data_IF_502662143487
#
_entry.id   IF_502662143487
#
_cell.length_a   1.000
_cell.length_b   1.000
_cell.length_c   1.000
_cell.angle_alpha   90.00
_cell.angle_beta   90.00
_cell.angle_gamma   90.00
#
_symmetry.space_group_name_H-M   'P 1'
#
loop_
_entity.id
_entity.type
_entity.pdbx_description
1 polymer ?
#
# COMPACT_ATOMS: atom_id res chain seq x y z
N UNK A 1 2.40 -4.52 5.19
CA UNK A 1 2.35 -3.19 4.89
C UNK A 1 1.77 -3.13 4.90
N UNK A 2 0.80 -1.83 4.96
CA UNK A 2 -0.36 -1.32 4.25
C UNK A 2 -0.58 0.11 3.55
N UNK A 3 -0.82 -0.39 2.39
CA UNK A 3 -1.10 1.11 1.41
C UNK A 3 -2.43 1.23 1.01
N UNK A 4 -2.50 2.69 0.92
CA UNK A 4 -3.77 2.78 0.14
C UNK A 4 -3.54 3.27 -1.68
N UNK A 5 -4.08 3.00 -2.14
CA UNK A 5 -4.23 2.82 -3.85
C UNK A 5 -5.38 3.49 -4.26
N UNK A 6 -5.23 3.43 -5.52
CA UNK A 6 -6.10 3.83 -6.92
C UNK A 6 -5.76 2.99 -7.78
N UNK A 7 -5.92 2.62 -8.54
CA UNK A 7 -6.00 1.76 -10.27
C UNK A 7 -5.62 2.90 -11.36
N UNK A 8 -6.09 4.01 -11.11
CA UNK A 8 -5.89 5.49 -12.31
C UNK A 8 -4.69 5.56 -11.81
N UNK A 9 -4.22 5.75 -10.57
CA UNK A 9 -3.11 6.08 -10.73
C UNK A 9 -1.45 5.53 -10.71
N UNK A 10 -0.83 6.30 -11.77
CA UNK A 10 0.56 5.54 -12.30
C UNK A 10 1.83 5.60 -11.08
N UNK A 11 1.76 6.67 -10.13
CA UNK A 11 2.24 7.10 -8.88
C UNK A 11 1.92 5.47 -7.61
N UNK A 12 0.85 4.51 -7.50
CA UNK A 12 0.50 3.78 -6.79
C UNK A 12 1.18 2.41 -7.63
N UNK A 13 0.85 2.23 -9.27
CA UNK A 13 1.04 1.23 -9.66
C UNK A 13 2.77 1.31 -9.83
N UNK A 14 3.66 2.05 -9.40
CA UNK A 14 5.00 2.18 -9.50
C UNK A 14 5.32 1.94 -8.22
N UNK A 15 4.75 1.93 -6.89
CA UNK A 15 5.00 1.64 -5.67
C UNK A 15 4.78 0.24 -5.32
N UNK A 16 3.55 -0.33 -6.02
CA UNK A 16 3.42 -1.67 -6.34
C UNK A 16 4.41 -2.63 -7.11
N UNK A 17 4.66 -2.23 -8.14
CA UNK A 17 5.91 -2.38 -8.56
C UNK A 17 7.22 -3.07 -8.23
N UNK A 18 7.48 -1.72 -6.90
CA UNK A 18 8.46 -2.08 -5.90
C UNK A 18 8.36 -3.29 -4.69
N UNK A 19 7.04 -2.61 -4.20
CA UNK A 19 6.22 -4.13 -3.15
C UNK A 19 6.60 -5.60 -3.91
N UNK A 20 6.67 -5.69 -5.11
CA UNK A 20 6.61 -6.66 -5.99
C UNK A 20 8.14 -7.13 -6.50
N UNK A 21 9.49 -6.28 -6.63
CA UNK A 21 10.41 -6.64 -6.03
C UNK A 21 10.77 -6.88 -4.77
N UNK A 22 10.44 -6.71 -3.48
CA UNK A 22 10.28 -7.02 -2.33
C UNK A 22 9.94 -7.94 -2.59
N UNK A 23 8.90 -8.62 -2.24
CA UNK A 23 8.55 -10.07 -2.06
C UNK A 23 8.80 -10.56 -2.95
N UNK A 24 9.38 -10.89 -4.01
CA UNK A 24 10.88 -11.52 -5.20
C UNK A 24 12.17 -11.86 -4.36
N UNK A 25 12.44 -10.61 -3.00
CA UNK A 25 13.74 -10.76 -2.49
C UNK A 25 13.03 -11.28 -1.25
N UNK A 26 12.40 -11.22 -0.49
CA UNK A 26 12.04 -11.65 1.00
C UNK A 26 10.95 -12.33 0.92
N UNK A 27 10.39 -12.98 0.03
CA UNK A 27 9.35 -13.43 -0.06
C UNK A 27 8.01 -13.17 1.41
N UNK A 28 7.58 -14.56 1.94
CA UNK A 28 6.90 -13.90 2.79
C UNK A 28 6.72 -13.58 4.22
N UNK A 29 8.07 -13.19 4.25
CA UNK A 29 8.85 -12.37 5.59
C UNK A 29 7.97 -11.35 5.49
N UNK A 30 7.17 -11.05 4.87
CA UNK A 30 5.99 -9.50 5.26
C UNK A 30 4.97 -9.89 4.29
N UNK A 31 3.47 -9.42 5.17
CA UNK A 31 2.53 -9.65 4.85
C UNK A 31 2.33 -8.27 4.10
N UNK A 32 1.98 -8.22 2.92
CA UNK A 32 1.56 -6.54 2.33
C UNK A 32 -0.53 -6.91 1.51
N UNK A 33 -0.98 -5.58 2.09
CA UNK A 33 -2.32 -4.89 1.57
C UNK A 33 -2.24 -4.02 1.18
N UNK A 34 -3.26 -4.19 0.23
CA UNK A 34 -3.51 -2.69 -0.41
C UNK A 34 -4.86 -2.59 -0.66
N UNK A 35 -5.57 -1.06 -0.19
CA UNK A 35 -6.27 -0.89 -0.21
C UNK A 35 -7.05 0.04 -0.70
N UNK A 36 -7.78 -0.03 -1.88
CA UNK A 36 -8.49 0.89 -2.54
C UNK A 36 -9.31 1.95 -2.21
N UNK A 37 -9.31 3.28 -1.88
CA UNK A 37 -9.48 4.15 -1.57
C UNK A 37 -10.28 4.78 -2.79
N UNK A 38 -10.43 4.67 -3.80
CA UNK A 38 -11.47 5.23 -4.45
C UNK A 38 -13.16 5.03 -4.64
N UNK A 39 -14.22 5.73 -4.38
CA UNK A 39 -15.17 5.62 -4.13
C UNK A 39 -15.56 5.29 -5.96
N UNK A 40 -15.18 5.20 -6.57
CA UNK A 40 -15.78 4.95 -8.17
C UNK A 40 -15.18 3.30 -8.75
N UNK A 41 -14.05 2.85 -7.73
CA UNK A 41 -13.45 1.86 -8.07
C UNK A 41 -14.32 0.48 -7.38
N UNK A 42 -14.28 -0.93 -8.12
CA UNK A 42 -14.70 -1.77 -7.94
C UNK A 42 -14.11 -2.63 -7.71
N UNK A 43 -14.26 -4.20 -6.95
CA UNK A 43 -13.30 -5.51 -7.50
C UNK A 43 -13.22 -5.97 -9.26
N UNK A 44 -13.84 -5.73 -10.01
CA UNK A 44 -14.07 -6.21 -11.24
C UNK A 44 -12.39 -5.06 -11.33
N UNK A 45 -12.51 -3.79 -11.60
CA UNK A 45 -11.17 -3.09 -12.17
C UNK A 45 -9.88 -3.83 -10.96
N UNK A 46 -9.93 -3.41 -10.03
CA UNK A 46 -8.85 -4.29 -8.78
C UNK A 46 -8.36 -5.59 -9.71
N UNK A 47 -9.39 -6.14 -10.00
CA UNK A 47 -8.69 -7.63 -10.37
C UNK A 47 -8.29 -7.75 -11.65
N UNK A 48 -8.68 -6.81 -12.70
CA UNK A 48 -7.98 -6.61 -13.62
C UNK A 48 -6.80 -6.07 -13.74
N UNK A 49 -6.27 -4.82 -12.46
CA UNK A 49 -5.26 -4.28 -12.52
C UNK A 49 -4.05 -5.17 -11.90
N UNK A 50 -4.48 -6.08 -11.23
CA UNK A 50 -3.76 -7.09 -10.36
C UNK A 50 -3.33 -7.98 -11.50
N UNK A 51 -3.99 -8.48 -12.11
CA UNK A 51 -3.96 -9.30 -13.33
C UNK A 51 -2.66 -9.02 -14.43
N UNK A 52 -3.13 -7.92 -14.76
CA UNK A 52 -2.37 -7.14 -15.44
C UNK A 52 -0.98 -6.98 -15.03
N UNK A 53 -0.95 -6.28 -13.52
CA UNK A 53 0.48 -6.65 -13.35
C UNK A 53 1.19 -7.66 -13.07
N UNK A 54 0.69 -8.38 -12.78
CA UNK A 54 1.03 -9.85 -11.78
C UNK A 54 1.25 -9.53 -10.58
N UNK A 55 0.68 -8.92 -9.93
CA UNK A 55 0.54 -8.76 -8.04
C UNK A 55 0.07 -9.95 -7.59
N UNK A 56 0.55 -10.07 -6.39
CA UNK A 56 0.33 -11.75 -6.27
C UNK A 56 -0.30 -11.26 -3.98
N UNK A 57 -0.26 -9.92 -3.66
CA UNK A 57 -0.68 -10.12 -2.36
C UNK A 57 -1.60 -9.45 -2.27
N UNK A 58 -2.53 -9.34 -0.81
CA UNK A 58 -3.72 -8.79 -0.79
C UNK A 58 -4.30 -7.77 -1.19
N UNK A 59 -5.23 -7.71 -1.75
CA UNK A 59 -6.06 -6.22 -2.28
C UNK A 59 -7.71 -6.22 -1.91
N UNK A 60 -7.85 -5.07 -1.40
CA UNK A 60 -9.47 -5.04 -0.89
C UNK A 60 -10.33 -3.32 -1.22
N UNK A 61 -11.16 -3.76 -1.79
CA UNK A 61 -11.82 -2.42 -1.87
C UNK A 61 -12.28 -2.06 -0.18
N UNK A 62 -12.13 -0.28 0.18
CA UNK A 62 -11.45 0.13 1.08
C UNK A 62 -13.52 0.55 1.36
N UNK A 63 -14.29 0.28 2.47
CA UNK A 63 -15.54 0.62 3.07
C UNK A 63 -15.26 2.00 2.89
N UNK A 64 -16.28 2.69 3.20
CA UNK A 64 -16.45 4.19 3.07
C UNK A 64 -15.93 4.43 4.84
N UNK A 65 -16.38 4.05 5.88
CA UNK A 65 -15.93 3.71 6.63
C UNK A 65 -14.87 3.60 7.52
N UNK A 66 -13.83 2.67 7.04
CA UNK A 66 -12.40 2.42 6.74
C UNK A 66 -11.33 3.36 6.12
N UNK A 67 -12.30 3.83 4.48
CA UNK A 67 -11.36 4.87 4.31
C UNK A 67 -11.18 6.17 5.58
N UNK A 68 -12.42 6.33 6.07
CA UNK A 68 -12.15 7.68 7.24
C UNK A 68 -11.78 7.54 8.02
N UNK A 69 -11.75 6.40 8.74
CA UNK A 69 -10.77 5.55 10.10
C UNK A 69 -9.20 6.15 9.40
N UNK A 70 -8.86 5.37 8.32
CA UNK A 70 -7.31 6.00 7.66
C UNK A 70 -7.52 7.18 7.97
N UNK A 71 -8.09 8.23 7.27
CA UNK A 71 -7.67 9.59 7.47
C UNK A 71 -7.85 10.37 8.65
N UNK A 72 -8.54 9.19 9.94
CA UNK A 72 -8.68 10.01 10.89
C UNK A 72 -7.46 10.12 11.58
N UNK A 73 -7.05 8.78 11.67
CA UNK A 73 -5.51 8.52 12.35
C UNK A 73 -4.44 8.59 11.76
N UNK A 74 -3.94 8.61 10.25
CA UNK A 74 -3.23 9.14 9.35
C UNK A 74 -3.37 10.66 9.19
N UNK A 75 -4.61 11.14 9.23
CA UNK A 75 -4.37 12.56 8.16
C UNK A 75 -4.90 12.53 6.73
N UNK A 76 -5.34 13.58 6.08
CA UNK A 76 -5.71 13.17 4.59
C UNK A 76 -4.15 12.78 3.70
N UNK A 77 -3.64 13.48 4.05
CA UNK A 77 -2.10 12.30 3.34
C UNK A 77 -1.97 10.49 3.44
N UNK A 78 -3.31 10.34 3.93
CA UNK A 78 -3.22 8.88 3.46
C UNK A 78 -4.15 8.34 2.40
N UNK A 79 -5.05 9.34 1.73
CA UNK A 79 -5.87 9.19 0.81
C UNK A 79 -5.15 9.81 -0.44
N UNK A 80 -3.40 10.43 -0.40
CA UNK A 80 -3.64 11.82 -1.61
C UNK A 80 -2.48 10.58 -2.42
N UNK A 81 -3.11 10.15 -3.83
CA UNK A 81 -2.60 10.05 -4.71
C UNK A 81 -0.89 10.13 -4.88
N UNK A 82 -0.21 11.22 -5.37
CA UNK A 82 1.10 11.69 -5.44
C UNK A 82 1.70 11.11 -4.24
N UNK A 83 1.32 11.07 -2.97
CA UNK A 83 2.07 10.38 -1.78
C UNK A 83 2.51 8.82 -1.64
N UNK A 84 1.44 8.62 -2.69
CA UNK A 84 1.98 6.96 -2.79
C UNK A 84 1.91 6.45 -1.00
N UNK A 85 1.20 6.86 0.36
CA UNK A 85 1.11 6.63 1.51
C UNK A 85 1.03 5.09 1.50
N UNK A 86 2.77 4.63 2.70
CA UNK A 86 2.30 3.69 3.33
C UNK A 86 2.17 3.38 4.66
N UNK A 87 1.79 2.53 5.45
CA UNK A 87 1.90 2.42 7.13
C UNK A 87 2.13 0.66 7.15
N UNK A 88 3.61 0.87 8.13
CA UNK A 88 3.91 -0.28 8.42
C UNK A 88 3.27 -0.76 9.71
N UNK A 89 2.75 -1.79 10.14
CA UNK A 89 1.91 -2.82 10.66
C UNK A 89 3.09 -4.07 11.61
N UNK A 90 3.44 -3.53 12.94
CA UNK A 90 4.50 -4.73 13.02
C UNK A 90 3.57 -6.21 13.92
N UNK A 91 4.48 -6.86 14.62
CA UNK A 91 3.60 -8.10 14.89
C UNK A 91 2.86 -8.10 16.53
N UNK A 92 3.80 -6.76 17.08
CA UNK A 92 3.01 -6.43 18.38
C UNK A 92 1.96 -5.77 18.29
N UNK A 93 1.28 -5.63 16.89
CA UNK A 93 0.45 -4.64 16.45
C UNK A 93 0.20 -2.90 16.66
N UNK A 94 1.98 -2.88 17.01
CA UNK A 94 2.43 -1.27 16.97
C UNK A 94 2.34 -0.86 15.31
N UNK A 95 2.11 0.51 15.26
CA UNK A 95 2.45 1.22 13.84
C UNK A 95 2.89 2.02 13.30
N UNK A 96 3.16 2.44 12.38
CA UNK A 96 3.89 4.15 11.75
C UNK A 96 3.50 4.05 10.58
N UNK A 97 3.10 5.04 10.29
CA UNK A 97 3.03 5.72 8.50
C UNK A 97 4.53 5.71 7.90
N UNK A 98 4.91 5.48 7.16
CA UNK A 98 6.48 5.42 6.61
C UNK A 98 6.58 6.66 6.14
N UNK A 99 7.82 7.67 6.48
CA UNK A 99 7.84 8.89 5.85
C UNK A 99 8.13 8.90 4.62
N UNK A 100 8.33 10.24 3.56
CA UNK A 100 8.82 10.67 2.43
C UNK A 100 7.04 10.56 1.27
N UNK A 101 7.80 11.01 0.12
CA UNK A 101 6.99 11.15 -0.82
C UNK A 101 6.72 10.61 -2.13
N UNK A 102 5.47 9.67 -2.07
CA UNK A 102 6.29 9.07 -4.09
C UNK A 102 6.23 7.61 -3.53
N UNK A 103 6.70 6.98 -4.50
CA UNK A 103 7.17 5.85 -4.45
C UNK A 103 8.35 5.47 -4.03
N UNK A 104 8.47 4.86 -3.03
CA UNK A 104 9.94 4.00 -2.70
C UNK A 104 10.67 3.18 -3.14
N UNK A 105 11.81 3.32 -3.25
CA UNK A 105 12.54 2.21 -3.77
C UNK A 105 12.76 0.32 -3.23
N UNK A 106 12.84 -0.19 -3.31
CA UNK A 106 12.72 -1.86 -2.23
C UNK A 106 13.86 -1.79 -1.60
N UNK A 107 15.00 -1.31 -1.84
CA UNK A 107 16.14 -0.55 -0.78
C UNK A 107 15.58 0.24 0.45
N UNK A 108 14.76 1.58 0.16
CA UNK A 108 14.06 1.79 1.17
C UNK A 108 13.09 0.96 1.74
N UNK A 109 12.38 0.65 1.17
CA UNK A 109 11.41 -1.06 1.91
C UNK A 109 11.90 -1.29 2.83
N UNK A 110 13.40 -1.79 2.30
CA UNK A 110 14.01 -3.05 3.28
C UNK A 110 14.76 -2.40 4.55
N UNK A 111 15.05 -1.11 3.89
CA UNK A 111 15.73 -0.17 5.25
C UNK A 111 14.25 0.17 6.44
N UNK A 112 13.05 0.67 5.85
CA UNK A 112 12.23 0.85 6.89
C UNK A 112 11.47 -0.45 7.60
N UNK A 113 11.99 -1.70 6.96
CA UNK A 113 11.83 -2.63 7.79
C UNK A 113 12.55 -3.05 8.74
N UNK A 114 13.51 -3.02 8.32
CA UNK A 114 14.80 -3.34 9.65
C UNK A 114 14.05 -2.40 10.68
N UNK A 115 14.27 -1.00 10.29
CA UNK A 115 14.28 0.08 11.48
C UNK A 115 13.10 -0.46 12.16
N UNK A 116 11.70 -1.14 11.77
CA UNK A 116 10.78 -1.84 12.44
C UNK A 116 9.79 -0.65 12.91
N UNK A 117 8.75 -0.87 13.92
CA UNK A 117 8.28 0.22 14.69
C UNK A 117 9.17 0.32 15.95
#
# INVERSE_FOLDING_TARGET
MLESFAVWCPTYTKQQKELKKLHEDIGDSVISISLDTDPNEDETKIFAHVNENGFGWHYAVSPIEVTRSLISDFGNGIINAPSAPMILICEDGSYRKLGGSGSRSVEELKEELKRGC
#
